data_IF_490562103364
#
_entry.id   IF_490562103364
#
_cell.length_a   1.000
_cell.length_b   1.000
_cell.length_c   1.000
_cell.angle_alpha   90.00
_cell.angle_beta   90.00
_cell.angle_gamma   90.00
#
_symmetry.space_group_name_H-M   'P 1'
#
loop_
_entity.id
_entity.type
_entity.pdbx_description
1 polymer ?
#
# COMPACT_ATOMS: atom_id res chain seq x y z
N UNK A 1 3.00 -27.80 0.65
CA UNK A 1 3.68 -26.53 0.05
C UNK A 1 2.97 -25.40 0.17
N UNK A 2 2.83 -24.68 1.26
CA UNK A 2 1.89 -23.32 1.08
C UNK A 2 2.38 -22.15 0.27
N UNK A 3 1.47 -22.17 -1.09
CA UNK A 3 1.61 -21.02 -1.99
C UNK A 3 1.45 -20.10 -1.51
N UNK A 4 2.96 -19.37 -1.68
CA UNK A 4 3.21 -18.05 -1.02
C UNK A 4 2.52 -16.60 -1.86
N UNK A 5 2.32 -17.12 -3.19
CA UNK A 5 1.69 -16.48 -4.15
C UNK A 5 0.07 -16.96 -4.75
N UNK A 6 -0.86 -15.66 -5.03
CA UNK A 6 -1.87 -15.86 -5.79
C UNK A 6 -2.31 -15.70 -7.03
N UNK A 7 -2.75 -16.60 -7.80
CA UNK A 7 -2.79 -15.49 -9.56
C UNK A 7 -3.84 -14.36 -9.03
N UNK A 8 -3.65 -12.94 -9.75
CA UNK A 8 -4.92 -11.85 -9.54
C UNK A 8 -4.78 -11.35 -11.19
N UNK A 9 -6.14 -11.76 -11.28
CA UNK A 9 -6.26 -10.84 -12.82
C UNK A 9 -7.06 -9.04 -12.47
N UNK A 10 -6.58 -8.17 -13.64
CA UNK A 10 -7.72 -6.91 -12.94
C UNK A 10 -7.58 -6.42 -14.56
N UNK A 11 -8.42 -5.17 -15.16
CA UNK A 11 -8.54 -4.69 -16.25
C UNK A 11 -7.22 -3.51 -16.17
N UNK A 12 -6.73 -3.42 -17.12
CA UNK A 12 -5.73 -2.32 -17.30
C UNK A 12 -6.28 -1.32 -18.81
N UNK A 13 -6.30 -0.33 -19.12
CA UNK A 13 -5.95 0.46 -19.96
C UNK A 13 -4.91 -0.53 -21.11
N UNK A 14 -5.27 -0.43 -22.44
CA UNK A 14 -4.64 -0.54 -23.46
C UNK A 14 -2.96 0.11 -23.13
N UNK A 15 -3.03 1.42 -23.54
CA UNK A 15 -2.17 2.45 -23.55
C UNK A 15 -0.86 2.20 -22.30
N UNK A 16 -1.70 1.84 -21.14
CA UNK A 16 -0.49 1.44 -19.95
C UNK A 16 -0.27 -0.08 -19.71
N UNK A 17 -0.54 -0.92 -21.03
CA UNK A 17 -0.22 -2.38 -20.82
C UNK A 17 0.93 -2.08 -21.90
N UNK A 18 0.87 -1.14 -23.01
CA UNK A 18 2.05 -0.66 -24.04
C UNK A 18 3.09 -0.88 -23.49
N UNK A 19 3.05 0.54 -22.37
CA UNK A 19 4.04 1.35 -22.10
C UNK A 19 4.64 0.39 -20.75
N UNK A 20 3.71 -0.33 -19.70
CA UNK A 20 4.40 -1.53 -19.47
C UNK A 20 5.29 -2.75 -19.67
N UNK A 21 4.98 -2.80 -21.31
CA UNK A 21 5.49 -3.78 -22.11
C UNK A 21 7.01 -3.39 -22.14
N UNK A 22 6.97 -1.71 -22.70
CA UNK A 22 8.35 -1.14 -23.06
C UNK A 22 9.01 -0.89 -21.85
N UNK A 23 8.50 -0.97 -20.68
CA UNK A 23 9.34 -0.89 -19.49
C UNK A 23 10.03 -1.99 -19.18
N UNK A 24 9.24 -3.04 -19.43
CA UNK A 24 9.68 -4.67 -18.76
C UNK A 24 10.88 -4.61 -19.77
N UNK A 25 10.77 -4.34 -21.30
CA UNK A 25 12.10 -4.83 -22.09
C UNK A 25 13.34 -4.12 -22.01
N UNK A 26 13.13 -2.59 -21.60
CA UNK A 26 14.05 -1.61 -21.30
C UNK A 26 14.30 -1.89 -20.34
N UNK A 27 14.07 -2.20 -18.81
CA UNK A 27 14.38 -2.34 -17.82
C UNK A 27 15.06 -4.01 -17.64
N UNK A 28 14.81 -4.84 -18.30
CA UNK A 28 14.87 -6.74 -18.18
C UNK A 28 14.04 -7.07 -17.31
N UNK A 29 13.43 -5.91 -16.47
CA UNK A 29 12.42 -6.43 -15.53
C UNK A 29 11.12 -7.45 -15.92
N UNK A 30 10.57 -8.34 -15.17
CA UNK A 30 9.19 -8.69 -15.25
C UNK A 30 8.25 -7.64 -14.90
N UNK A 31 7.12 -7.62 -15.94
CA UNK A 31 5.77 -6.92 -15.71
C UNK A 31 5.50 -7.49 -14.47
N UNK A 32 5.59 -8.34 -13.54
CA UNK A 32 5.02 -8.68 -12.74
C UNK A 32 5.15 -8.06 -11.11
N UNK A 33 6.60 -8.05 -11.73
CA UNK A 33 7.68 -7.37 -10.46
C UNK A 33 7.72 -6.18 -10.67
N UNK A 34 7.46 -5.08 -11.51
CA UNK A 34 7.17 -3.59 -12.04
C UNK A 34 5.42 -3.53 -11.13
N UNK A 35 5.04 -4.57 -11.16
CA UNK A 35 2.98 -3.56 -10.92
C UNK A 35 3.42 -4.22 -9.81
N UNK A 36 4.00 -5.15 -8.84
CA UNK A 36 4.50 -5.42 -7.31
C UNK A 36 4.72 -3.99 -6.36
N UNK A 37 5.89 -3.94 -7.51
CA UNK A 37 6.99 -3.03 -7.03
C UNK A 37 5.89 -1.50 -6.57
N UNK A 38 5.42 -1.10 -7.97
CA UNK A 38 4.20 0.15 -7.88
C UNK A 38 3.10 0.05 -7.01
N UNK A 39 2.54 -1.34 -6.62
CA UNK A 39 1.53 -1.60 -5.59
C UNK A 39 2.09 -1.15 -4.03
N UNK A 40 3.22 -1.84 -3.77
CA UNK A 40 3.82 -1.85 -2.57
C UNK A 40 4.11 0.05 -2.37
N UNK A 41 4.77 0.85 -3.19
CA UNK A 41 4.49 1.92 -3.07
C UNK A 41 3.83 2.56 -2.92
N UNK A 42 2.48 2.66 -3.78
CA UNK A 42 1.29 2.98 -3.43
C UNK A 42 0.42 2.67 -2.03
N UNK A 43 0.89 1.54 -2.12
CA UNK A 43 0.31 1.30 -0.80
C UNK A 43 1.13 1.89 0.71
N UNK A 44 2.27 2.23 0.78
CA UNK A 44 3.41 3.20 1.71
C UNK A 44 2.50 4.17 1.48
N UNK A 45 2.79 5.04 0.48
CA UNK A 45 1.90 6.16 0.16
C UNK A 45 0.73 6.70 0.85
N UNK A 46 -0.27 5.40 0.99
CA UNK A 46 -1.78 5.89 1.25
C UNK A 46 -1.79 5.37 2.51
N UNK A 47 -0.79 4.42 3.17
CA UNK A 47 -0.78 4.36 4.70
C UNK A 47 -0.08 5.79 5.50
N UNK A 48 0.72 6.11 5.12
CA UNK A 48 1.17 7.64 5.23
C UNK A 48 0.00 8.66 5.37
N UNK A 49 -0.67 8.76 4.62
CA UNK A 49 -1.62 9.04 4.12
C UNK A 49 -2.83 9.24 5.22
N UNK A 50 -3.46 8.11 5.43
CA UNK A 50 -4.42 7.59 6.12
C UNK A 50 -3.48 7.93 7.73
N UNK A 51 -2.29 7.93 8.32
CA UNK A 51 -1.68 8.22 8.95
C UNK A 51 -1.99 9.90 9.96
N UNK A 52 -1.73 10.67 8.92
CA UNK A 52 -1.76 12.17 8.91
C UNK A 52 -3.39 12.41 8.99
N UNK A 53 -4.46 11.46 8.40
CA UNK A 53 -5.88 12.02 8.67
C UNK A 53 -5.90 11.24 10.39
N UNK A 54 -5.44 10.27 10.29
CA UNK A 54 -6.10 9.55 12.13
C UNK A 54 -5.56 11.08 12.97
N UNK A 55 -4.05 11.61 12.46
CA UNK A 55 -3.08 12.63 13.35
C UNK A 55 -4.41 13.79 13.27
N UNK A 56 -4.87 14.47 11.89
CA UNK A 56 -5.48 15.79 12.06
C UNK A 56 -7.14 15.67 12.61
N UNK A 57 -7.83 14.30 12.68
CA UNK A 57 -9.00 13.83 13.02
C UNK A 57 -8.65 13.45 15.07
N UNK A 58 -7.52 13.29 15.43
CA UNK A 58 -7.13 13.35 16.66
C UNK A 58 -7.81 14.41 17.73
N UNK A 59 -8.96 13.95 18.94
CA UNK A 59 -9.45 15.15 19.35
C UNK A 59 -8.69 16.12 20.53
N UNK A 60 -7.17 15.48 20.76
CA UNK A 60 -6.08 15.78 21.47
C UNK A 60 -5.44 14.58 21.68
N UNK A 61 -4.57 14.58 23.05
CA UNK A 61 -3.94 13.64 23.87
C UNK A 61 -4.57 13.24 25.23
N UNK A 62 -4.46 11.85 25.06
CA UNK A 62 -4.62 11.75 26.80
C UNK A 62 -3.98 11.63 27.58
N UNK A 63 -3.49 11.99 29.00
CA UNK A 63 -2.46 11.16 30.09
C UNK A 63 -2.80 9.76 29.96
N UNK A 64 -1.36 9.57 30.52
CA UNK A 64 -1.23 7.96 30.79
C UNK A 64 -2.73 7.74 31.93
N UNK A 65 -2.63 7.99 33.12
CA UNK A 65 -3.62 7.53 34.03
C UNK A 65 -5.32 7.72 33.00
N UNK A 66 -5.47 9.12 32.17
CA UNK A 66 -6.83 8.48 31.91
C UNK A 66 -6.84 7.33 30.72
N UNK A 67 -5.62 7.30 30.03
CA UNK A 67 -5.41 5.64 29.22
C UNK A 67 -5.91 4.52 29.88
N UNK A 68 -5.22 4.21 31.02
CA UNK A 68 -5.56 2.91 32.08
C UNK A 68 -7.24 3.16 32.68
N UNK A 69 -7.47 3.91 32.79
CA UNK A 69 -8.86 4.12 33.20
C UNK A 69 -9.91 4.06 31.88
N UNK A 70 -9.27 4.00 31.01
CA UNK A 70 -10.17 3.96 29.62
C UNK A 70 -9.88 2.58 29.33
N UNK A 71 -9.09 2.43 29.86
CA UNK A 71 -8.64 0.72 29.28
C UNK A 71 -9.30 -0.96 30.28
N UNK A 72 -9.21 0.28 31.45
CA UNK A 72 -10.13 -0.63 32.46
C UNK A 72 -8.76 -1.29 33.08
N UNK A 73 -7.72 -0.72 33.51
CA UNK A 73 -6.56 -1.65 33.52
C UNK A 73 -5.89 -0.56 35.20
#
# INVERSE_FOLDING_TARGET
MYKTVKPTTFTLSLELLEDLDAMSKEMGKKKTAIVSEALEMYMDYQDIQLAKKRLNDSTGTITHDELLKELGI
#
